data_IF_553090501091
#
_entry.id   IF_553090501091
#
_cell.length_a   1.000
_cell.length_b   1.000
_cell.length_c   1.000
_cell.angle_alpha   90.00
_cell.angle_beta   90.00
_cell.angle_gamma   90.00
#
_symmetry.space_group_name_H-M   'P 1'
#
loop_
_entity.id
_entity.type
_entity.pdbx_description
1 polymer ?
#
# COMPACT_ATOMS: atom_id res chain seq x y z
N UNK A 1 2.07 13.33 21.78
CA UNK A 1 1.38 12.69 20.92
C UNK A 1 0.32 13.42 19.96
N UNK A 2 0.10 14.17 19.19
CA UNK A 2 -1.17 14.80 19.17
C UNK A 2 -2.03 13.75 18.06
N UNK A 3 -2.99 13.12 18.41
CA UNK A 3 -3.52 12.20 18.16
C UNK A 3 -4.56 12.27 17.03
N UNK A 4 -4.67 13.43 16.45
CA UNK A 4 -5.51 14.32 15.75
C UNK A 4 -4.87 15.46 14.85
N UNK A 5 -3.16 15.31 13.92
CA UNK A 5 -2.78 16.23 13.28
C UNK A 5 -3.61 17.25 12.66
N UNK A 6 -3.55 18.66 12.58
CA UNK A 6 -4.49 19.33 11.66
C UNK A 6 -4.38 19.08 10.45
N UNK A 7 -4.34 19.30 9.09
CA UNK A 7 -4.43 19.06 7.95
C UNK A 7 -3.37 20.48 7.21
N UNK A 8 -2.42 20.07 6.78
CA UNK A 8 -1.62 20.88 6.34
C UNK A 8 -2.26 22.11 5.66
N UNK A 9 -2.37 23.49 5.88
CA UNK A 9 -3.31 24.68 5.26
C UNK A 9 -3.08 24.81 4.27
N UNK A 10 -3.99 25.06 3.40
CA UNK A 10 -3.92 24.89 1.90
C UNK A 10 -3.60 23.79 0.78
N UNK A 11 -3.89 22.85 1.61
CA UNK A 11 -3.78 21.80 0.23
C UNK A 11 -5.21 21.12 -0.06
N UNK A 12 -6.17 21.92 0.59
CA UNK A 12 -7.79 21.27 0.44
C UNK A 12 -7.88 21.46 -1.30
N UNK A 13 -7.44 22.44 -1.76
CA UNK A 13 -7.46 22.79 -3.43
C UNK A 13 -6.92 21.58 -4.24
N UNK A 14 -5.70 21.10 -3.56
CA UNK A 14 -4.92 20.22 -4.33
C UNK A 14 -5.47 19.05 -4.40
N UNK A 15 -5.79 18.54 -2.70
CA UNK A 15 -6.78 17.52 -2.59
C UNK A 15 -7.94 17.34 -3.74
N UNK A 16 -9.05 18.23 -3.58
CA UNK A 16 -9.71 18.01 -4.74
C UNK A 16 -9.03 17.90 -5.83
N UNK A 17 -8.21 18.61 -6.62
CA UNK A 17 -8.20 18.65 -8.17
C UNK A 17 -6.86 17.05 -7.96
N UNK A 18 -6.48 16.96 -7.20
CA UNK A 18 -5.89 15.43 -6.96
C UNK A 18 -6.71 13.95 -6.74
N UNK A 19 -8.23 14.18 -6.72
CA UNK A 19 -9.40 13.24 -6.50
C UNK A 19 -9.93 13.58 -7.59
N UNK A 20 -9.96 14.40 -8.11
CA UNK A 20 -10.90 14.69 -9.59
C UNK A 20 -9.76 13.94 -10.68
N UNK A 21 -8.30 14.10 -10.85
CA UNK A 21 -7.18 13.50 -11.66
C UNK A 21 -7.25 12.11 -11.52
N UNK A 22 -7.39 11.75 -10.44
CA UNK A 22 -7.21 9.94 -9.87
C UNK A 22 -9.01 9.58 -10.37
N UNK A 23 -10.15 9.63 -9.74
CA UNK A 23 -11.15 9.08 -9.62
C UNK A 23 -11.63 8.93 -11.41
N UNK A 24 -11.48 10.62 -12.09
CA UNK A 24 -12.67 10.43 -13.39
C UNK A 24 -11.36 9.59 -14.12
N UNK A 25 -10.22 9.46 -14.28
CA UNK A 25 -9.70 8.06 -15.36
C UNK A 25 -9.78 6.84 -14.44
N UNK A 26 -10.25 6.87 -13.59
CA UNK A 26 -10.84 5.11 -12.97
C UNK A 26 -11.99 5.21 -13.02
N UNK A 27 -13.55 5.85 -12.47
CA UNK A 27 -14.43 5.49 -13.11
C UNK A 27 -14.35 5.22 -14.56
N UNK A 28 -13.94 5.78 -15.58
CA UNK A 28 -13.90 5.72 -17.35
C UNK A 28 -13.40 4.15 -17.30
N UNK A 29 -12.38 3.73 -16.60
CA UNK A 29 -11.70 2.49 -16.86
C UNK A 29 -12.97 1.38 -15.92
N UNK A 30 -13.87 1.95 -14.81
CA UNK A 30 -14.75 0.85 -14.81
C UNK A 30 -15.73 0.56 -15.38
N UNK A 31 -16.22 1.75 -16.50
CA UNK A 31 -17.38 1.39 -17.33
C UNK A 31 -16.40 0.88 -18.33
N UNK A 32 -15.33 0.54 -18.49
CA UNK A 32 -15.13 0.56 -20.30
C UNK A 32 -14.65 -1.08 -19.68
N UNK A 33 -13.80 -1.54 -18.67
CA UNK A 33 -13.31 -2.92 -18.85
C UNK A 33 -13.81 -3.70 -17.31
N UNK A 34 -14.40 -3.00 -16.37
CA UNK A 34 -14.72 -3.65 -15.05
C UNK A 34 -14.04 -2.76 -13.94
N UNK A 35 -14.53 -3.41 -13.06
CA UNK A 35 -14.14 -2.94 -11.30
C UNK A 35 -12.76 -3.11 -11.30
N UNK A 36 -12.12 -4.38 -11.64
CA UNK A 36 -11.14 -5.24 -11.39
C UNK A 36 -9.97 -4.04 -12.24
N UNK A 37 -9.95 -3.75 -13.19
CA UNK A 37 -8.91 -2.96 -14.26
C UNK A 37 -8.93 -1.84 -13.56
N UNK A 38 -10.49 -1.32 -12.73
CA UNK A 38 -10.27 0.34 -12.19
C UNK A 38 -9.05 0.05 -11.06
N UNK A 39 -9.85 -1.06 -9.98
CA UNK A 39 -8.50 -1.11 -9.31
C UNK A 39 -7.13 -1.37 -9.75
N UNK A 40 -6.82 -2.11 -10.54
CA UNK A 40 -5.89 -2.22 -11.08
C UNK A 40 -4.89 -0.98 -11.64
N UNK A 41 -5.64 -0.15 -12.24
CA UNK A 41 -5.48 1.09 -12.70
C UNK A 41 -5.31 2.36 -11.94
N UNK A 42 -6.16 2.37 -11.00
CA UNK A 42 -6.35 3.47 -10.47
C UNK A 42 -4.64 3.25 -8.63
N UNK A 43 -4.25 1.93 -8.17
CA UNK A 43 -3.11 1.64 -8.12
C UNK A 43 -2.10 2.16 -8.76
N UNK A 44 -1.67 1.84 -9.83
CA UNK A 44 -0.59 2.25 -10.73
C UNK A 44 -0.63 3.53 -10.91
N UNK A 45 -1.74 4.11 -10.95
CA UNK A 45 -1.70 6.18 -11.04
C UNK A 45 -0.91 5.87 -9.60
N UNK A 46 -1.53 5.69 -8.18
CA UNK A 46 -0.42 5.72 -7.10
C UNK A 46 0.93 5.33 -7.50
N UNK A 47 1.35 4.18 -7.97
CA UNK A 47 2.91 4.09 -8.16
C UNK A 47 3.44 5.17 -9.13
N UNK A 48 2.75 5.73 -10.16
CA UNK A 48 3.37 6.96 -11.15
C UNK A 48 3.28 8.16 -10.30
N UNK A 49 2.53 8.28 -9.23
CA UNK A 49 3.04 9.55 -8.81
C UNK A 49 3.78 9.67 -7.68
N UNK A 50 4.41 8.07 -6.98
CA UNK A 50 5.04 7.96 -6.07
C UNK A 50 6.48 7.98 -6.64
N UNK A 51 6.91 7.54 -8.07
CA UNK A 51 8.15 7.85 -8.54
C UNK A 51 8.26 8.69 -9.48
N UNK A 52 7.41 9.57 -10.03
CA UNK A 52 7.34 10.80 -10.52
C UNK A 52 8.21 12.03 -10.08
N UNK A 53 7.80 12.15 -8.78
CA UNK A 53 8.95 13.38 -8.10
C UNK A 53 10.44 13.65 -7.92
N UNK A 54 10.60 11.97 -7.65
CA UNK A 54 12.23 11.60 -7.30
C UNK A 54 13.22 11.09 -8.37
N UNK A 55 12.08 10.74 -9.66
CA UNK A 55 13.05 10.30 -10.64
C UNK A 55 13.35 11.01 -11.87
N UNK A 56 14.25 10.66 -13.03
CA UNK A 56 14.32 11.26 -14.15
C UNK A 56 13.06 10.10 -14.56
N UNK A 57 12.80 10.89 -15.77
CA UNK A 57 12.23 10.40 -17.13
C UNK A 57 12.46 9.12 -17.79
N UNK A 58 13.38 8.81 -17.88
CA UNK A 58 14.01 7.40 -18.46
C UNK A 58 13.65 6.53 -17.20
N UNK A 59 13.74 6.84 -15.91
CA UNK A 59 13.97 6.31 -14.76
C UNK A 59 12.50 5.51 -14.32
N UNK A 60 11.68 7.03 -14.24
CA UNK A 60 10.34 6.78 -14.41
C UNK A 60 9.61 5.49 -15.11
N UNK A 61 10.04 5.34 -16.11
CA UNK A 61 9.34 4.82 -17.29
C UNK A 61 9.94 3.41 -16.71
N UNK A 62 11.18 3.25 -16.62
CA UNK A 62 11.52 1.85 -16.43
C UNK A 62 11.09 1.68 -14.80
N UNK A 63 10.29 1.67 -13.89
CA UNK A 63 10.20 1.65 -12.24
C UNK A 63 8.46 1.11 -12.83
N UNK A 64 7.89 2.33 -13.66
CA UNK A 64 6.86 1.74 -14.07
C UNK A 64 6.40 0.32 -15.00
N UNK A 65 7.31 0.19 -15.99
CA UNK A 65 7.45 -1.30 -16.42
C UNK A 65 8.07 -2.00 -15.61
N UNK A 66 8.87 -2.21 -14.40
CA UNK A 66 9.50 -3.21 -13.38
C UNK A 66 7.38 -3.41 -12.71
N UNK A 67 6.97 -2.17 -12.49
CA UNK A 67 5.89 -2.86 -11.87
C UNK A 67 5.02 -2.91 -12.37
N UNK A 68 4.34 -3.15 -14.02
CA UNK A 68 3.59 -3.93 -15.13
C UNK A 68 4.21 -5.24 -15.38
N UNK A 69 5.48 -5.24 -15.45
CA UNK A 69 6.09 -6.85 -15.34
C UNK A 69 5.52 -8.12 -14.27
N UNK A 70 5.67 -6.94 -12.77
CA UNK A 70 5.64 -7.47 -11.55
C UNK A 70 3.90 -8.48 -11.19
N UNK A 71 3.05 -7.03 -11.27
CA UNK A 71 1.42 -7.71 -11.57
C UNK A 71 1.56 -8.59 -12.61
N UNK A 72 1.67 -8.50 -13.90
CA UNK A 72 1.56 -8.86 -15.24
C UNK A 72 1.78 -10.92 -14.74
N UNK A 73 3.19 -11.20 -13.84
CA UNK A 73 3.65 -11.95 -13.69
C UNK A 73 2.88 -12.53 -12.47
N UNK A 74 2.26 -11.31 -10.89
CA UNK A 74 1.64 -11.68 -10.02
C UNK A 74 0.67 -12.38 -10.98
N UNK A 75 -0.68 -11.92 -11.39
CA UNK A 75 -1.85 -12.23 -12.18
C UNK A 75 -1.54 -13.43 -13.01
N UNK A 76 -0.46 -14.08 -13.68
CA UNK A 76 0.00 -14.91 -14.89
C UNK A 76 0.14 -16.15 -13.49
N UNK A 77 0.78 -16.17 -12.38
CA UNK A 77 1.09 -16.56 -11.10
C UNK A 77 -0.54 -17.23 -10.70
N UNK A 78 -1.49 -16.63 -10.75
CA UNK A 78 -2.45 -16.35 -9.86
C UNK A 78 -2.50 -16.57 -8.45
N UNK A 79 -2.76 -17.93 -7.49
CA UNK A 79 -2.73 -17.98 -6.14
C UNK A 79 -1.70 -19.07 -6.23
N UNK A 80 -0.70 -19.58 -7.31
CA UNK A 80 0.12 -20.52 -6.55
C UNK A 80 1.17 -20.26 -5.39
N UNK A 81 1.33 -20.58 -4.72
CA UNK A 81 2.15 -20.13 -3.17
C UNK A 81 3.51 -19.90 -3.52
N UNK A 82 4.35 -20.74 -4.31
CA UNK A 82 5.65 -20.78 -4.04
C UNK A 82 6.08 -19.44 -5.32
N UNK A 83 5.28 -19.42 -6.03
CA UNK A 83 6.05 -17.93 -7.05
C UNK A 83 5.46 -17.09 -6.52
N UNK A 84 3.73 -16.39 -5.93
CA UNK A 84 3.99 -15.49 -5.56
C UNK A 84 4.81 -15.32 -4.37
N UNK A 85 5.53 -16.29 -3.59
CA UNK A 85 6.53 -16.32 -2.54
C UNK A 85 7.77 -15.51 -3.20
N UNK A 86 8.24 -16.19 -4.23
CA UNK A 86 9.11 -15.86 -5.47
C UNK A 86 9.30 -14.74 -5.56
N UNK A 87 7.89 -14.04 -6.25
CA UNK A 87 7.65 -12.83 -6.72
C UNK A 87 7.82 -11.34 -5.15
N UNK A 88 7.22 -11.75 -4.28
CA UNK A 88 7.40 -10.69 -2.91
C UNK A 88 8.75 -10.93 -3.16
N UNK A 89 9.56 -11.57 -3.10
CA UNK A 89 11.20 -11.78 -2.38
C UNK A 89 11.72 -10.95 -3.61
N UNK A 90 12.03 -10.90 -4.52
CA UNK A 90 12.32 -10.47 -6.05
C UNK A 90 11.98 -8.87 -5.79
N UNK A 91 10.86 -8.72 -5.62
CA UNK A 91 10.02 -7.24 -5.71
C UNK A 91 10.38 -6.78 -4.14
N UNK A 92 10.65 -7.21 -3.48
CA UNK A 92 11.73 -6.52 -2.33
C UNK A 92 13.04 -6.60 -2.49
N UNK A 93 13.77 -7.38 -3.12
CA UNK A 93 14.84 -7.09 -3.67
C UNK A 93 15.20 -5.84 -4.16
N UNK A 94 14.30 -5.72 -5.68
CA UNK A 94 14.04 -4.57 -6.44
C UNK A 94 13.56 -3.31 -5.49
N UNK A 95 12.81 -3.48 -4.58
CA UNK A 95 12.47 -1.98 -3.75
C UNK A 95 13.87 -1.60 -3.15
N UNK A 96 14.62 -2.41 -2.32
CA UNK A 96 15.89 -2.40 -1.42
C UNK A 96 16.61 -1.49 -2.32
N UNK A 97 16.92 -1.79 -3.85
CA UNK A 97 17.85 -1.22 -4.83
C UNK A 97 17.10 0.24 -4.83
N UNK A 98 15.77 0.40 -4.98
CA UNK A 98 14.87 1.66 -5.14
C UNK A 98 15.03 2.73 -4.13
N UNK A 99 15.47 1.82 -3.00
CA UNK A 99 15.39 2.74 -1.41
C UNK A 99 16.22 3.52 -1.33
N UNK A 100 17.74 2.89 -2.35
CA UNK A 100 19.01 3.65 -2.42
C UNK A 100 18.96 4.95 -2.51
N UNK A 101 17.95 5.59 -3.74
CA UNK A 101 17.60 6.78 -4.24
C UNK A 101 17.36 7.92 -3.26
N UNK A 102 15.87 7.08 -2.60
CA UNK A 102 14.91 7.88 -2.48
C UNK A 102 13.77 6.65 -1.36
N UNK A 103 13.61 6.79 0.03
CA UNK A 103 13.00 6.15 1.18
C UNK A 103 11.57 5.89 -0.02
N UNK A 104 11.33 4.62 0.31
CA UNK A 104 9.57 4.50 -0.19
C UNK A 104 9.39 4.60 -1.83
N UNK A 105 10.37 4.72 -2.58
CA UNK A 105 10.48 4.39 -4.08
C UNK A 105 10.63 2.95 -4.40
N UNK A 106 9.31 2.57 -5.07
CA UNK A 106 8.84 1.55 -5.73
C UNK A 106 8.56 0.60 -4.44
N UNK A 107 7.89 1.46 -3.53
CA UNK A 107 6.63 1.06 -2.28
C UNK A 107 5.93 -0.24 -2.71
N UNK A 108 5.02 0.41 -3.50
CA UNK A 108 3.87 -0.21 -4.08
C UNK A 108 4.25 -1.59 -4.86
N UNK A 109 5.09 -1.79 -5.41
CA UNK A 109 5.62 -3.05 -6.38
C UNK A 109 5.33 -4.26 -5.22
N UNK A 110 5.70 -4.89 -4.46
CA UNK A 110 4.98 -5.84 -3.93
C UNK A 110 3.81 -5.91 -3.31
N UNK A 111 2.89 -4.72 -3.34
CA UNK A 111 1.76 -4.69 -2.92
C UNK A 111 0.65 -4.37 -4.58
N UNK A 112 1.58 -4.38 -5.73
CA UNK A 112 0.93 -4.88 -6.94
C UNK A 112 1.30 -6.53 -7.05
N UNK A 113 2.34 -7.27 -6.66
CA UNK A 113 2.07 -8.87 -6.32
C UNK A 113 1.11 -9.55 -6.09
N UNK A 114 0.61 -8.59 -4.38
CA UNK A 114 -0.21 -9.03 -3.73
C UNK A 114 -1.49 -8.95 -4.30
N UNK A 115 -1.85 -7.99 -4.62
CA UNK A 115 -3.33 -7.92 -5.42
C UNK A 115 -3.77 -8.21 -6.96
N UNK A 116 -2.93 -8.64 -7.54
CA UNK A 116 -2.87 -8.95 -9.01
C UNK A 116 -2.92 -10.67 -8.66
N UNK A 117 -2.13 -10.98 -7.45
CA UNK A 117 -1.85 -12.47 -7.59
C UNK A 117 -3.42 -12.67 -6.99
N UNK A 118 -2.69 -13.05 -5.60
CA UNK A 118 -4.09 -13.90 -4.69
C UNK A 118 -5.03 -12.60 -4.81
N UNK A 119 -4.71 -11.44 -4.60
CA UNK A 119 -5.25 -10.24 -4.06
C UNK A 119 -6.81 -10.47 -4.50
N UNK A 120 -7.34 -9.14 -4.96
CA UNK A 120 -9.29 -9.02 -5.71
C UNK A 120 -9.33 -8.53 -6.90
N UNK A 121 -7.80 -8.19 -7.37
CA UNK A 121 -7.93 -8.59 -8.54
C UNK A 121 -7.52 -9.32 -9.36
N UNK A 122 -9.05 -9.60 -10.29
CA UNK A 122 -8.83 -11.11 -11.24
C UNK A 122 -8.72 -10.23 -12.63
N UNK A 123 -8.04 -10.27 -13.51
CA UNK A 123 -7.08 -9.69 -14.62
C UNK A 123 -5.88 -10.76 -15.34
N UNK A 124 -6.39 -10.84 -16.40
CA UNK A 124 -5.42 -11.73 -17.11
C UNK A 124 -3.96 -11.14 -17.56
N UNK A 125 -2.76 -11.61 -17.79
CA UNK A 125 -1.55 -11.14 -17.83
C UNK A 125 -1.27 -9.84 -18.22
N UNK A 126 -1.62 -9.91 -19.60
CA UNK A 126 -1.35 -8.99 -20.76
C UNK A 126 -2.60 -7.80 -19.88
N UNK A 127 -3.61 -8.30 -19.54
CA UNK A 127 -4.52 -6.56 -19.19
C UNK A 127 -3.82 -6.39 -17.79
N UNK A 128 -3.63 -6.94 -17.30
CA UNK A 128 -3.16 -6.71 -15.80
C UNK A 128 -1.63 -5.40 -16.38
N UNK A 129 -0.59 -5.99 -17.41
CA UNK A 129 0.08 -5.17 -17.53
C UNK A 129 0.01 -3.93 -18.44
N UNK A 130 -0.95 -3.87 -19.35
CA UNK A 130 -1.75 -2.79 -20.11
C UNK A 130 -2.50 -1.51 -18.91
N UNK A 131 -2.42 -1.99 -17.87
CA UNK A 131 -3.53 -1.36 -17.20
C UNK A 131 -2.93 -0.82 -16.18
N UNK A 132 -1.76 -1.48 -15.53
CA UNK A 132 -0.24 -0.25 -14.99
C UNK A 132 0.27 0.11 -15.54
N UNK A 133 0.54 0.12 -17.34
CA UNK A 133 0.90 0.80 -17.96
C UNK A 133 0.41 1.93 -18.02
N UNK A 134 -0.73 2.20 -18.34
CA UNK A 134 -2.01 2.94 -18.35
C UNK A 134 -1.51 4.25 -17.22
N UNK A 135 -2.58 3.38 -15.75
CA UNK A 135 -2.31 4.33 -14.74
C UNK A 135 -0.86 4.75 -14.19
N UNK A 136 0.11 4.02 -14.33
CA UNK A 136 1.55 4.53 -14.58
C UNK A 136 2.12 5.77 -14.93
N UNK A 137 1.33 6.26 -16.36
CA UNK A 137 1.44 7.00 -17.59
C UNK A 137 0.49 8.42 -16.47
N UNK A 138 -0.43 7.84 -16.31
CA UNK A 138 -1.67 8.93 -15.98
C UNK A 138 -0.98 9.49 -14.49
N UNK A 139 -0.70 8.78 -13.43
CA UNK A 139 0.42 9.10 -12.42
C UNK A 139 1.32 10.45 -12.83
N UNK A 140 2.17 9.87 -13.56
CA UNK A 140 3.45 10.64 -14.15
C UNK A 140 2.77 12.49 -14.91
N UNK A 141 1.07 11.99 -15.48
CA UNK A 141 0.65 13.34 -16.05
C UNK A 141 0.49 14.18 -14.60
N UNK A 142 -0.12 13.55 -13.68
CA UNK A 142 -0.85 14.06 -12.65
C UNK A 142 -0.09 15.11 -12.29
N UNK A 143 1.01 14.41 -11.59
CA UNK A 143 2.23 14.59 -11.06
C UNK A 143 2.60 15.75 -11.50
N UNK A 144 3.30 15.75 -13.03
CA UNK A 144 4.14 16.97 -14.09
C UNK A 144 2.95 18.23 -13.86
N UNK A 145 1.43 17.74 -14.16
CA UNK A 145 0.48 18.98 -14.20
C UNK A 145 0.21 19.33 -12.70
N UNK A 146 0.02 18.80 -11.50
CA UNK A 146 0.14 19.08 -10.28
C UNK A 146 1.51 20.12 -9.92
N UNK A 147 2.63 19.60 -10.28
CA UNK A 147 4.13 20.32 -10.25
C UNK A 147 4.41 19.87 -8.60
N UNK A 148 3.80 18.36 -8.47
CA UNK A 148 4.35 17.80 -6.74
C UNK A 148 5.62 17.35 -7.09
N UNK A 149 6.16 18.64 -5.46
CA UNK A 149 7.14 17.90 -5.19
C UNK A 149 7.84 17.20 -4.55
N UNK A 150 8.85 16.10 -4.13
CA UNK A 150 8.23 15.67 -2.81
C UNK A 150 10.07 15.68 -2.72
N UNK A 151 10.57 15.94 -1.32
CA UNK A 151 12.20 15.17 -1.03
C UNK A 151 12.37 14.11 -1.18
N UNK A 152 13.78 14.08 -1.75
CA UNK A 152 14.59 12.47 -1.73
C UNK A 152 14.94 12.05 -0.47
N UNK A 153 14.76 11.51 -0.10
CA UNK A 153 15.21 10.77 1.62
C UNK A 153 16.38 9.14 0.81
N UNK A 154 17.01 9.49 0.36
CA UNK A 154 18.54 8.26 0.30
C UNK A 154 18.39 7.38 1.62
N UNK A 155 18.24 6.22 1.48
CA UNK A 155 18.68 4.93 2.67
C UNK A 155 20.19 4.49 2.25
N UNK A 156 20.98 4.98 2.97
CA UNK A 156 22.31 3.91 3.32
C UNK A 156 21.97 2.43 2.31
N UNK A 157 22.62 2.31 1.55
CA UNK A 157 23.21 1.05 0.85
C UNK A 157 23.19 -0.21 1.44
N UNK A 158 23.50 -0.51 2.91
CA UNK A 158 23.73 -1.48 3.59
C UNK A 158 22.52 -1.80 4.24
N UNK A 159 22.07 -0.41 4.93
CA UNK A 159 20.36 -0.36 5.39
C UNK A 159 19.41 -0.92 4.77
N UNK A 160 19.52 -0.45 3.01
CA UNK A 160 18.40 -0.69 2.40
C UNK A 160 18.01 -2.12 2.30
N UNK A 161 19.58 -2.95 2.08
CA UNK A 161 19.88 -4.47 1.71
C UNK A 161 19.07 -4.88 2.99
N UNK A 162 19.52 -4.72 4.26
CA UNK A 162 18.95 -5.34 5.14
C UNK A 162 17.77 -5.46 5.91
N UNK A 163 17.28 -4.30 5.32
CA UNK A 163 15.59 -4.02 5.21
C UNK A 163 15.07 -4.85 4.60
N UNK A 164 15.37 -4.41 2.76
CA UNK A 164 14.66 -5.01 2.10
C UNK A 164 14.48 -6.47 2.06
N UNK A 165 15.81 -7.34 2.38
CA UNK A 165 15.82 -8.83 2.71
C UNK A 165 15.56 -9.40 3.17
N UNK A 166 14.98 -8.80 4.84
CA UNK A 166 14.19 -8.93 5.85
C UNK A 166 12.91 -8.74 5.62
N UNK A 167 12.31 -7.51 4.82
CA UNK A 167 10.66 -7.51 4.35
C UNK A 167 10.25 -8.66 3.36
N UNK A 168 11.26 -8.93 2.42
CA UNK A 168 11.15 -9.92 1.10
C UNK A 168 10.63 -11.40 2.13
N UNK A 169 11.76 -11.57 2.84
CA UNK A 169 11.31 -13.12 3.57
C UNK A 169 10.81 -13.25 4.60
N UNK A 170 10.15 -12.15 5.14
CA UNK A 170 8.93 -12.05 6.02
C UNK A 170 7.70 -12.22 5.21
N UNK A 171 7.39 -11.32 3.71
CA UNK A 171 6.52 -11.33 3.15
C UNK A 171 6.61 -12.48 2.64
N UNK A 172 7.38 -13.16 1.94
CA UNK A 172 7.83 -14.48 1.26
C UNK A 172 7.18 -15.53 1.87
N UNK A 173 7.36 -15.35 3.37
CA UNK A 173 7.07 -16.31 4.50
C UNK A 173 5.19 -16.67 4.50
N UNK A 174 4.91 -15.44 4.95
CA UNK A 174 3.42 -15.10 5.08
C UNK A 174 2.72 -15.34 3.97
N UNK A 175 3.03 -15.02 2.55
CA UNK A 175 2.23 -15.39 1.59
C UNK A 175 2.07 -16.87 1.06
N UNK A 176 3.56 -17.31 1.33
CA UNK A 176 3.71 -18.65 1.50
C UNK A 176 2.49 -19.42 2.07
N UNK A 177 2.93 -18.96 3.47
CA UNK A 177 1.84 -19.75 4.25
C UNK A 177 0.24 -19.45 4.15
N UNK A 178 -0.03 -18.20 3.94
CA UNK A 178 -1.28 -18.13 3.92
C UNK A 178 -1.86 -18.61 2.66
N UNK A 179 -0.96 -18.86 1.59
CA UNK A 179 -1.70 -19.67 0.26
C UNK A 179 -1.78 -20.85 0.28
N UNK A 180 -0.61 -21.53 1.20
CA UNK A 180 -0.93 -23.26 1.24
C UNK A 180 -2.08 -23.44 2.43
N UNK A 181 -2.36 -23.04 3.28
CA UNK A 181 -3.78 -23.26 4.23
C UNK A 181 -4.68 -22.26 4.31
N UNK A 182 -4.85 -21.78 2.92
CA UNK A 182 -5.90 -20.68 2.13
C UNK A 182 -6.70 -19.98 3.03
N UNK A 183 -5.84 -19.20 3.90
CA UNK A 183 -6.29 -18.31 5.46
C UNK A 183 -6.82 -17.09 4.16
N UNK A 184 -8.30 -16.96 4.44
CA UNK A 184 -9.03 -15.63 4.13
C UNK A 184 -8.19 -14.48 4.50
N UNK A 185 -7.90 -13.50 3.21
CA UNK A 185 -7.36 -12.43 3.75
C UNK A 185 -6.02 -12.18 3.83
N UNK A 186 -5.30 -12.99 4.76
CA UNK A 186 -3.91 -13.85 4.94
C UNK A 186 -2.98 -12.90 4.25
N UNK A 187 -3.25 -12.35 3.21
CA UNK A 187 -2.45 -11.24 2.60
C UNK A 187 -1.95 -9.94 2.80
N UNK A 188 -3.20 -9.30 4.03
CA UNK A 188 -3.21 -8.34 4.89
C UNK A 188 -2.28 -8.38 5.47
N UNK A 189 -1.76 -9.84 6.47
CA UNK A 189 -0.45 -9.03 6.78
C UNK A 189 0.46 -8.89 6.26
N UNK A 190 0.63 -9.64 4.98
CA UNK A 190 2.04 -9.21 4.21
C UNK A 190 1.82 -7.15 3.76
N UNK A 191 0.76 -6.98 3.82
CA UNK A 191 0.20 -6.04 3.10
C UNK A 191 0.52 -4.58 4.30
N UNK A 192 0.26 -5.15 5.84
CA UNK A 192 0.78 -4.13 6.90
C UNK A 192 2.11 -4.63 7.31
N UNK A 193 2.95 -5.31 7.23
CA UNK A 193 4.26 -5.42 7.36
C UNK A 193 5.04 -3.89 5.99
N UNK A 194 4.64 -4.54 5.28
CA UNK A 194 4.44 -3.48 3.90
C UNK A 194 4.57 -1.77 4.26
N UNK A 195 3.39 -1.69 4.60
CA UNK A 195 2.89 -0.53 4.81
C UNK A 195 3.79 0.28 6.35
N UNK A 196 3.94 -0.71 7.67
CA UNK A 196 4.06 -0.40 9.02
C UNK A 196 5.98 -0.17 8.86
N UNK A 197 6.47 -1.49 8.57
CA UNK A 197 7.75 -1.63 8.76
C UNK A 197 8.95 -0.41 7.61
N UNK A 198 8.86 0.66 7.80
CA UNK A 198 9.73 1.36 6.84
C UNK A 198 11.11 1.32 6.99
N UNK A 199 11.64 1.73 6.13
CA UNK A 199 13.37 1.48 5.96
C UNK A 199 14.19 2.41 6.82
N UNK A 200 13.64 4.12 6.88
CA UNK A 200 13.84 4.68 8.15
C UNK A 200 13.67 4.89 9.19
N UNK A 201 14.59 4.92 10.30
CA UNK A 201 14.38 4.11 12.13
C UNK A 201 13.34 5.71 12.51
N UNK A 202 13.70 6.34 12.21
CA UNK A 202 12.61 7.64 12.69
C UNK A 202 11.13 7.65 12.32
N UNK A 203 10.80 7.26 10.74
CA UNK A 203 9.73 7.19 10.54
C UNK A 203 9.21 6.03 11.29
N UNK A 204 9.65 4.97 11.50
CA UNK A 204 8.89 3.19 11.70
C UNK A 204 7.96 3.37 13.10
N UNK A 205 8.38 4.25 13.96
CA UNK A 205 7.91 4.16 15.35
C UNK A 205 5.86 5.02 15.17
N UNK A 206 6.17 5.93 13.92
CA UNK A 206 5.01 6.57 13.95
C UNK A 206 3.88 5.62 13.14
N UNK A 207 5.24 5.41 12.01
CA UNK A 207 3.88 4.38 10.85
C UNK A 207 3.41 2.63 11.91
N UNK A 208 4.17 2.55 12.63
CA UNK A 208 3.58 1.23 13.31
C UNK A 208 2.24 1.28 14.35
N UNK A 209 2.69 2.53 15.27
CA UNK A 209 1.15 2.82 16.19
C UNK A 209 0.67 3.85 15.13
N UNK A 210 0.08 4.63 14.12
CA UNK A 210 -0.59 5.10 13.48
C UNK A 210 -1.34 3.87 12.89
N UNK A 211 -0.36 2.99 12.19
CA UNK A 211 -1.24 1.74 11.52
C UNK A 211 -2.05 0.82 12.48
N UNK A 212 -1.67 0.67 14.01
CA UNK A 212 -2.48 -0.21 14.74
C UNK A 212 -3.24 0.90 15.51
N UNK A 213 -3.22 1.96 15.60
CA UNK A 213 -4.17 2.48 16.42
C UNK A 213 -5.11 3.35 15.29
N UNK A 214 -4.92 3.45 13.93
CA UNK A 214 -5.60 4.03 12.97
C UNK A 214 -6.49 2.97 12.32
N UNK A 215 -5.61 1.43 12.40
CA UNK A 215 -7.01 0.13 12.19
C UNK A 215 -7.96 0.10 13.09
N UNK A 216 -7.41 0.20 14.40
CA UNK A 216 -8.99 -0.03 15.14
C UNK A 216 -9.66 0.91 15.21
N UNK A 217 -9.22 2.03 15.12
CA UNK A 217 -10.35 3.28 15.30
C UNK A 217 -10.70 3.18 13.80
N UNK A 218 -10.73 2.95 12.62
CA UNK A 218 -11.46 2.55 11.31
C UNK A 218 -12.13 1.51 11.20
N UNK A 219 -11.40 0.72 11.95
CA UNK A 219 -12.36 -0.79 11.85
C UNK A 219 -13.63 -0.67 12.56
N UNK A 220 -13.84 0.81 14.16
CA UNK A 220 -14.63 0.51 14.93
C UNK A 220 -15.85 1.49 13.91
N UNK A 221 -15.51 2.46 13.41
CA UNK A 221 -16.18 3.52 12.36
C UNK A 221 -16.58 2.49 11.13
N UNK A 222 -16.00 1.66 10.37
CA UNK A 222 -16.60 0.49 9.43
C UNK A 222 -17.68 -0.69 9.73
N UNK A 223 -17.33 -0.50 11.53
CA UNK A 223 -18.77 -1.40 11.90
C UNK A 223 -19.86 -0.53 12.51
N UNK A 224 -19.73 0.17 12.81
CA UNK A 224 -21.09 1.24 12.93
C UNK A 224 -21.25 1.67 12.01
N UNK A 225 -21.28 2.08 10.85
CA UNK A 225 -21.48 2.29 9.60
C UNK A 225 -22.86 0.83 9.10
N UNK A 226 -21.41 -0.49 8.81
CA UNK A 226 -22.25 -1.53 8.51
C UNK A 226 -23.41 -1.81 9.50
N UNK A 227 -23.38 -1.70 10.97
CA UNK A 227 -24.93 -2.36 11.52
C UNK A 227 -25.51 -0.87 11.56
N UNK A 228 -25.18 0.28 11.60
CA UNK A 228 -26.68 0.91 11.75
C UNK A 228 -26.96 2.32 10.59
N UNK A 229 -26.41 2.32 9.91
CA UNK A 229 -26.25 2.27 8.34
C UNK A 229 -26.90 2.35 6.91
N UNK A 230 -27.98 2.34 6.54
CA UNK A 230 -28.45 1.29 5.17
C UNK A 230 -27.12 1.83 4.27
N UNK A 231 -27.12 1.32 3.24
CA UNK A 231 -25.91 0.55 2.64
C UNK A 231 -25.75 2.59 1.50
N UNK A 232 -26.32 3.36 1.30
CA UNK A 232 -26.19 4.69 0.91
C UNK A 232 -25.26 5.33 1.63
N UNK A 233 -25.74 5.37 2.45
CA UNK A 233 -25.04 6.51 3.96
C UNK A 233 -23.56 5.88 4.59
N UNK A 234 -23.85 4.55 4.77
CA UNK A 234 -22.09 3.52 4.74
C UNK A 234 -21.46 3.95 3.44
N UNK A 235 -21.68 4.36 2.28
CA UNK A 235 -20.78 4.48 1.09
C UNK A 235 -20.81 5.82 0.84
N UNK A 236 -21.71 6.76 1.26
CA UNK A 236 -20.97 8.23 1.69
C UNK A 236 -20.22 8.16 3.14
N UNK A 237 -19.89 7.95 3.90
CA UNK A 237 -19.12 7.60 4.80
C UNK A 237 -17.73 6.77 4.40
N UNK A 238 -17.88 5.84 3.52
CA UNK A 238 -16.80 5.40 3.07
C UNK A 238 -15.92 6.65 1.83
N UNK A 239 -16.61 7.31 0.81
CA UNK A 239 -16.39 8.75 0.13
C UNK A 239 -15.68 10.11 1.07
N UNK A 240 -16.21 9.84 2.05
CA UNK A 240 -15.88 11.26 3.06
C UNK A 240 -14.43 10.25 3.78
N UNK A 241 -14.47 9.22 3.99
CA UNK A 241 -12.85 8.22 4.37
C UNK A 241 -11.65 8.70 3.15
N UNK A 242 -11.96 8.13 2.22
CA UNK A 242 -11.44 8.48 0.29
C UNK A 242 -11.33 10.02 0.36
N UNK A 243 -11.72 10.96 0.82
CA UNK A 243 -11.79 12.04 0.99
C UNK A 243 -10.78 12.74 1.84
N UNK A 244 -10.56 12.01 3.22
CA UNK A 244 -9.85 12.47 4.06
C UNK A 244 -8.71 12.05 4.19
N UNK A 245 -8.71 10.55 3.41
CA UNK A 245 -7.15 9.82 3.33
C UNK A 245 -6.69 10.62 2.21
N UNK A 246 -6.86 10.80 0.81
CA UNK A 246 -5.89 11.35 0.07
C UNK A 246 -5.42 13.19 0.68
N UNK A 247 -6.19 14.47 1.50
CA UNK A 247 -5.98 15.10 2.61
C UNK A 247 -4.98 14.54 3.47
N UNK A 248 -4.72 13.75 3.95
CA UNK A 248 -3.98 13.39 5.16
C UNK A 248 -2.49 12.85 4.63
N UNK A 249 -2.70 12.73 3.55
CA UNK A 249 -1.34 11.72 2.54
C UNK A 249 -0.38 12.87 1.93
N UNK A 250 -0.86 14.41 1.82
CA UNK A 250 -0.39 15.26 1.95
C UNK A 250 -0.06 15.87 2.38
N UNK A 251 -0.20 15.30 4.03
CA UNK A 251 -0.08 16.16 5.17
C UNK A 251 1.21 15.19 6.33
N UNK A 252 1.29 14.65 5.86
CA UNK A 252 2.03 13.62 6.41
C UNK A 252 1.27 12.95 7.58
N UNK A 253 0.18 12.84 8.06
CA UNK A 253 -0.75 12.39 9.26
C UNK A 253 -1.02 10.61 8.84
N UNK A 254 0.14 10.07 9.18
CA UNK A 254 -0.02 8.15 9.16
C UNK A 254 -1.24 7.98 9.79
N UNK A 255 -1.68 8.27 10.88
CA UNK A 255 -2.56 7.54 11.80
C UNK A 255 -3.86 8.17 11.46
N UNK A 256 -4.28 9.15 10.63
CA UNK A 256 -4.73 9.72 10.16
C UNK A 256 -5.31 8.88 8.67
N UNK A 257 -4.34 8.97 7.85
CA UNK A 257 -4.27 8.10 6.34
C UNK A 257 -4.73 6.50 6.87
N UNK A 258 -4.25 5.71 7.75
CA UNK A 258 -4.71 4.45 8.50
C UNK A 258 -6.04 4.96 9.00
N UNK A 259 -6.78 5.57 9.60
CA UNK A 259 -7.84 5.31 9.95
C UNK A 259 -8.73 5.79 8.81
N UNK A 260 -8.36 6.50 7.82
CA UNK A 260 -9.88 6.57 6.35
C UNK A 260 -9.28 5.89 5.98
N UNK A 261 -8.78 4.79 5.23
CA UNK A 261 -8.35 3.81 4.49
C UNK A 261 -9.18 2.59 4.86
N UNK A 262 -9.01 2.72 6.18
CA UNK A 262 -9.89 1.20 6.75
C UNK A 262 -10.83 1.28 6.58
N UNK A 263 -11.82 2.03 6.91
CA UNK A 263 -13.10 2.33 7.02
C UNK A 263 -13.69 2.33 5.23
N UNK A 264 -12.99 2.73 4.52
CA UNK A 264 -13.11 3.50 3.24
C UNK A 264 -12.56 1.64 2.14
N UNK A 265 -11.83 0.66 2.79
CA UNK A 265 -11.80 -0.56 2.20
C UNK A 265 -13.01 -1.52 2.81
N UNK A 266 -13.24 -1.43 3.88
CA UNK A 266 -13.97 -2.55 4.63
C UNK A 266 -15.76 -2.47 4.41
N UNK A 267 -16.11 -1.11 4.36
CA UNK A 267 -17.45 -0.84 3.68
C UNK A 267 -17.30 -1.17 2.00
N UNK A 268 -17.23 -1.20 1.12
CA UNK A 268 -16.90 -1.06 0.18
C UNK A 268 -16.35 -2.57 -0.38
N UNK A 269 -15.91 -3.26 0.57
CA UNK A 269 -15.26 -5.01 0.63
C UNK A 269 -17.12 -5.47 0.80
N UNK A 270 -17.80 -4.73 1.49
CA UNK A 270 -19.28 -5.70 2.49
C UNK A 270 -20.03 -5.16 1.64
N UNK A 271 -20.27 -4.11 0.54
CA UNK A 271 -21.09 -3.53 0.03
C UNK A 271 -22.66 -3.71 0.60
N UNK A 272 -22.69 -3.41 2.11
CA UNK A 272 -24.04 -3.71 2.82
C UNK A 272 -24.43 -4.84 3.30
N UNK A 273 -23.47 -6.15 3.03
CA UNK A 273 -23.36 -7.40 3.50
C UNK A 273 -22.51 -7.31 5.04
N UNK A 274 -23.84 -7.93 6.30
CA UNK A 274 -23.34 -7.18 7.67
C UNK A 274 -22.55 -8.11 7.89
N UNK A 275 -22.95 -9.43 7.43
CA UNK A 275 -22.27 -11.06 7.95
C UNK A 275 -20.45 -10.67 7.65
N UNK A 276 -20.62 -10.45 6.23
CA UNK A 276 -19.42 -10.08 5.69
C UNK A 276 -18.71 -9.14 5.79
N UNK A 277 -19.12 -7.84 6.46
CA UNK A 277 -18.93 -6.12 7.11
C UNK A 277 -17.98 -7.07 8.40
N UNK A 278 -18.62 -7.88 8.90
CA UNK A 278 -18.55 -8.15 10.20
C UNK A 278 -16.76 -9.28 10.52
N UNK A 279 -17.24 -10.27 9.54
CA UNK A 279 -15.90 -11.10 9.15
C UNK A 279 -14.80 -9.65 9.12
N UNK A 280 -14.75 -9.68 7.90
CA UNK A 280 -13.64 -8.95 7.30
C UNK A 280 -13.34 -7.99 8.36
N UNK A 281 -13.79 -7.27 9.20
CA UNK A 281 -13.48 -6.35 9.95
C UNK A 281 -12.50 -6.71 10.97
N UNK A 282 -12.91 -8.23 11.61
CA UNK A 282 -12.66 -8.92 12.64
C UNK A 282 -11.38 -9.74 11.83
N UNK A 283 -10.98 -9.92 10.57
CA UNK A 283 -10.17 -9.83 10.18
C UNK A 283 -9.01 -9.32 9.80
N UNK A 284 -9.33 -7.85 9.61
CA UNK A 284 -8.54 -6.59 9.24
C UNK A 284 -8.16 -6.43 10.91
N UNK A 285 -8.40 -6.27 11.69
CA UNK A 285 -7.80 -5.82 12.86
C UNK A 285 -6.67 -7.10 13.27
N UNK A 286 -7.45 -8.74 13.07
CA UNK A 286 -6.22 -9.21 13.49
C UNK A 286 -4.96 -9.75 13.03
N UNK A 287 -5.26 -10.03 11.48
CA UNK A 287 -4.09 -9.99 10.70
C UNK A 287 -3.41 -8.42 10.82
N UNK A 288 -3.87 -6.90 11.45
CA UNK A 288 -3.19 -6.08 11.39
C UNK A 288 -2.34 -6.19 12.55
N UNK A 289 -2.78 -6.66 13.81
CA UNK A 289 -2.18 -7.01 14.62
C UNK A 289 -0.90 -7.70 14.86
N UNK A 290 -1.07 -8.89 13.52
CA UNK A 290 -0.32 -10.20 13.36
C UNK A 290 1.24 -9.35 12.94
N UNK A 291 0.92 -8.42 11.81
CA UNK A 291 1.75 -7.92 10.74
C UNK A 291 2.71 -6.99 11.67
N UNK A 292 2.13 -6.40 12.76
CA UNK A 292 2.84 -5.51 13.32
C UNK A 292 3.73 -5.92 14.42
N UNK A 293 3.28 -7.29 14.84
CA UNK A 293 4.14 -7.79 16.10
C UNK A 293 5.33 -8.53 14.97
N UNK A 294 5.24 -8.94 13.66
CA UNK A 294 5.74 -9.20 12.72
C UNK A 294 7.05 -8.14 12.58
N UNK A 295 6.51 -7.12 11.85
CA UNK A 295 7.15 -5.82 12.00
C UNK A 295 8.43 -5.59 12.93
N UNK A 296 7.50 -5.35 14.13
CA UNK A 296 8.50 -5.03 15.35
C UNK A 296 9.38 -6.36 15.44
N UNK A 297 9.38 -7.10 15.63
CA UNK A 297 10.18 -8.02 16.19
C UNK A 297 11.62 -7.90 14.54
N UNK A 298 10.78 -7.97 13.47
CA UNK A 298 12.28 -7.81 12.50
C UNK A 298 12.62 -6.51 12.68
N UNK A 299 11.95 -5.15 12.96
CA UNK A 299 12.49 -4.05 13.81
C UNK A 299 13.89 -4.16 14.99
N UNK A 300 13.91 -4.92 15.66
CA UNK A 300 14.65 -5.25 16.59
C UNK A 300 15.36 -6.05 16.55
N UNK A 301 15.53 -7.52 15.38
CA UNK A 301 16.21 -8.21 14.93
C UNK A 301 17.31 -6.83 14.03
N UNK A 302 17.01 -6.19 13.32
CA UNK A 302 17.56 -5.56 12.37
C UNK A 302 18.40 -4.37 13.46
N UNK A 303 18.00 -3.82 14.44
CA UNK A 303 18.84 -3.23 15.56
C UNK A 303 19.92 -3.49 16.09
N UNK A 304 19.18 -4.84 16.76
CA UNK A 304 20.05 -5.71 17.60
C UNK A 304 21.35 -6.29 16.75
N UNK A 305 21.26 -6.63 15.50
CA UNK A 305 22.64 -7.00 14.35
C UNK A 305 23.24 -4.99 13.99
N UNK A 306 22.96 -4.26 13.50
CA UNK A 306 23.29 -2.96 13.69
C UNK A 306 24.24 -2.65 15.26
N UNK A 307 23.50 -2.96 16.15
CA UNK A 307 24.41 -2.27 17.71
C UNK A 307 25.40 -3.62 18.11
N UNK A 308 25.44 -4.89 17.06
CA UNK A 308 26.59 -5.65 17.70
C UNK A 308 27.37 -5.04 16.70
N UNK A 309 27.59 -4.93 15.71
CA UNK A 309 28.41 -4.51 14.79
C UNK A 309 29.28 -3.41 15.15
N UNK A 310 28.45 -1.96 15.52
CA UNK A 310 29.12 -1.17 16.03
C UNK A 310 30.06 -1.36 17.62
N UNK A 311 29.90 -2.48 18.05
CA UNK A 311 30.54 -3.06 19.52
C UNK A 311 31.82 -3.79 18.80
N UNK A 312 31.96 -4.40 17.32
CA UNK A 312 32.85 -4.82 16.70
C UNK A 312 33.85 -3.86 16.05
N UNK A 313 33.53 -2.65 15.83
CA UNK A 313 34.44 -1.51 14.99
C UNK A 313 35.38 -1.05 15.92
N UNK A 314 34.82 -0.93 17.28
CA UNK A 314 35.03 -0.26 18.19
C UNK A 314 36.30 -1.21 18.95
#
# INVERSE_FOLDING_TARGET
MTIFSRPQPGTLPITLKLLAAILIPSALVSVLAGTSASMGFGMAVGLGMAVTPVSRPRQIAALIVVGAVLGALASWAGATPWAIAALMFFSAVLFAIANQRSAGLLSLAPIMVILFGPGPIDLSWWSAALWILGGGLVGFFITRLLKFQAPTLPVDRRSAWEHGLAVGILCAGVMFWSLTYHVPHGYWIAVTVLMALRPLADQRRETLNGRLIGTFLGAIIALLAVLFLPLWAAVVVAVLCLFTLVWYTMGGAYLMQALSLTPMLLIFASLGDVDRGFELTIERVVFTVVGIAAAVLVALLLRRWASRREAVSD
#
